data_IF_108626171477
#
_entry.id   IF_108626171477
#
_cell.length_a   1.000
_cell.length_b   1.000
_cell.length_c   1.000
_cell.angle_alpha   90.00
_cell.angle_beta   90.00
_cell.angle_gamma   90.00
#
_symmetry.space_group_name_H-M   'P 1'
#
loop_
_entity.id
_entity.type
_entity.pdbx_description
1 polymer ?
#
# COMPACT_ATOMS: atom_id res chain seq x y z
N UNK A 1 -9.74 -12.39 -6.85
CA UNK A 1 -10.08 -10.89 -6.62
C UNK A 1 -9.95 -10.02 -7.45
N UNK A 2 -10.83 -8.82 -7.65
CA UNK A 2 -10.50 -7.85 -8.83
C UNK A 2 -9.54 -6.70 -9.03
N UNK A 3 -8.65 -6.80 -7.87
CA UNK A 3 -7.46 -5.93 -7.63
C UNK A 3 -6.36 -6.44 -8.36
N UNK A 4 -6.35 -7.96 -8.24
CA UNK A 4 -4.63 -8.85 -9.18
C UNK A 4 -4.58 -8.43 -10.68
N UNK A 5 -3.09 -8.48 -10.61
CA UNK A 5 -2.48 -7.97 -12.21
C UNK A 5 -2.96 -6.69 -12.46
N UNK A 6 -3.51 -5.59 -11.66
CA UNK A 6 -3.96 -3.98 -11.69
C UNK A 6 -2.68 -3.66 -10.84
N UNK A 7 -2.49 -2.17 -11.48
CA UNK A 7 -1.34 -1.42 -10.60
C UNK A 7 -2.58 0.01 -10.04
N UNK A 8 -1.85 0.32 -9.02
CA UNK A 8 -3.00 1.38 -7.94
C UNK A 8 -1.78 2.02 -7.50
N UNK A 9 -2.16 3.95 -7.83
CA UNK A 9 -1.38 5.00 -7.16
C UNK A 9 -1.74 5.06 -5.95
N UNK A 10 -1.38 5.15 -4.85
CA UNK A 10 -1.73 5.54 -3.35
C UNK A 10 -0.88 6.84 -2.99
N UNK A 11 -1.55 7.72 -2.90
CA UNK A 11 -1.11 9.28 -2.11
C UNK A 11 -1.32 9.27 -0.60
N UNK A 12 0.18 9.61 -0.23
CA UNK A 12 -0.35 10.64 1.08
C UNK A 12 0.54 12.10 1.25
N UNK A 13 -0.19 13.01 1.40
CA UNK A 13 -0.21 14.53 1.04
C UNK A 13 0.59 14.12 -0.12
N UNK A 14 2.47 14.70 0.08
CA UNK A 14 3.27 14.72 -0.85
C UNK A 14 3.84 13.51 -1.60
N UNK A 15 3.80 12.33 -1.11
CA UNK A 15 4.53 10.88 -0.62
C UNK A 15 3.76 10.22 -2.13
N UNK A 16 3.75 10.07 -3.07
CA UNK A 16 3.44 8.96 -4.05
C UNK A 16 3.87 7.58 -4.17
N UNK A 17 3.30 6.10 -3.96
CA UNK A 17 3.54 4.96 -4.42
C UNK A 17 2.71 4.25 -5.50
N UNK A 18 3.37 3.63 -5.97
CA UNK A 18 2.45 2.32 -7.03
C UNK A 18 2.01 0.82 -6.56
N UNK A 19 1.28 0.57 -6.22
CA UNK A 19 1.06 -1.05 -5.49
C UNK A 19 0.96 -1.79 -7.12
N UNK A 20 1.33 -3.07 -7.24
CA UNK A 20 1.18 -4.17 -7.95
C UNK A 20 1.25 -5.12 -7.64
N UNK A 21 -0.54 -5.57 -7.59
CA UNK A 21 -0.95 -6.95 -7.09
C UNK A 21 -0.67 -7.56 -8.08
N UNK A 22 0.64 -8.37 -7.99
CA UNK A 22 1.24 -9.67 -8.86
C UNK A 22 0.78 -11.28 -8.55
N UNK A 23 -0.07 -11.13 -7.16
CA UNK A 23 -0.80 -11.87 -7.29
C UNK A 23 -1.71 -12.35 -5.92
N UNK A 24 -2.28 -13.02 -5.40
CA UNK A 24 -2.79 -12.75 -4.02
C UNK A 24 -2.05 -12.97 -2.46
N UNK A 25 -0.79 -13.17 -2.96
CA UNK A 25 0.16 -13.45 -2.09
C UNK A 25 1.33 -12.35 -2.38
N UNK A 26 1.43 -11.78 -3.65
CA UNK A 26 2.68 -11.00 -3.56
C UNK A 26 2.27 -9.46 -4.30
N UNK A 27 2.95 -8.67 -4.04
CA UNK A 27 2.47 -7.50 -4.10
C UNK A 27 3.90 -6.84 -4.24
N UNK A 28 4.19 -5.87 -5.39
CA UNK A 28 5.58 -5.05 -5.70
C UNK A 28 4.98 -3.68 -5.25
N UNK A 29 5.45 -2.83 -4.66
CA UNK A 29 5.33 -1.37 -4.67
C UNK A 29 6.59 -0.85 -4.96
N UNK A 30 6.63 0.73 -5.28
CA UNK A 30 7.19 1.60 -5.82
C UNK A 30 7.04 2.69 -5.21
N UNK A 31 7.95 3.67 -4.44
CA UNK A 31 7.73 4.97 -4.41
C UNK A 31 8.43 5.63 -5.06
N UNK A 32 7.52 6.82 -5.57
CA UNK A 32 7.93 7.53 -6.79
C UNK A 32 8.36 8.74 -6.05
N UNK A 33 7.49 9.31 -5.15
CA UNK A 33 7.71 10.78 -4.70
C UNK A 33 7.88 10.35 -2.96
N UNK A 34 8.39 11.58 -1.85
CA UNK A 34 8.72 11.23 -0.68
C UNK A 34 8.42 13.15 -0.47
N UNK A 35 7.66 13.31 0.25
CA UNK A 35 8.06 15.22 0.23
C UNK A 35 8.30 15.69 -1.02
N UNK A 36 7.32 15.42 -1.61
CA UNK A 36 7.54 16.35 -3.03
C UNK A 36 9.13 15.99 -3.82
N UNK A 37 9.87 15.21 -3.75
CA UNK A 37 10.94 14.54 -4.31
C UNK A 37 10.41 13.89 -5.14
N UNK A 38 11.12 13.55 -5.78
CA UNK A 38 11.05 12.06 -6.75
C UNK A 38 12.22 10.98 -6.30
N UNK A 39 11.78 9.96 -5.91
CA UNK A 39 12.48 8.80 -5.47
C UNK A 39 12.33 7.07 -6.58
N UNK A 40 13.04 6.72 -6.75
CA UNK A 40 12.89 5.46 -7.25
C UNK A 40 12.95 4.00 -6.75
N UNK A 41 12.28 4.22 -5.38
CA UNK A 41 12.48 2.48 -4.42
C UNK A 41 11.43 1.56 -4.75
N UNK A 42 11.87 0.63 -5.07
CA UNK A 42 10.66 -0.75 -4.97
C UNK A 42 11.47 -1.78 -4.32
N UNK A 43 10.08 -2.39 -3.75
CA UNK A 43 10.31 -3.68 -2.92
C UNK A 43 9.11 -4.51 -3.32
N UNK A 44 9.26 -6.02 -3.64
CA UNK A 44 8.39 -6.88 -3.75
C UNK A 44 8.32 -7.92 -2.39
N UNK A 45 7.11 -7.81 -1.78
CA UNK A 45 6.97 -8.55 -0.67
C UNK A 45 6.01 -9.75 -0.44
N UNK A 46 5.63 -10.46 0.42
CA UNK A 46 4.72 -11.12 0.53
C UNK A 46 3.22 -10.56 1.39
N UNK A 47 2.40 -10.68 0.72
CA UNK A 47 1.44 -9.72 1.31
C UNK A 47 0.15 -10.76 1.46
N UNK A 48 -0.78 -10.34 3.10
CA UNK A 48 -1.54 -10.58 3.34
C UNK A 48 -2.77 -10.03 2.76
N UNK A 49 -4.09 -10.45 2.24
CA UNK A 49 -5.13 -9.81 1.39
C UNK A 49 -6.51 -10.40 2.58
N UNK A 50 -7.42 -9.45 3.01
CA UNK A 50 -8.37 -10.14 3.51
C UNK A 50 -9.57 -9.65 2.75
N UNK A 51 -10.24 -9.57 2.12
CA UNK A 51 -11.85 -8.97 1.94
C UNK A 51 -12.79 -8.95 2.97
N UNK A 52 -12.75 -7.74 3.37
CA UNK A 52 -13.80 -7.50 4.39
C UNK A 52 -15.18 -6.59 3.69
N UNK A 53 -15.72 -6.58 2.68
CA UNK A 53 -16.52 -6.34 1.82
C UNK A 53 -15.95 -6.12 0.26
N UNK A 54 -17.31 -5.97 -0.69
CA UNK A 54 -16.58 -5.96 -2.06
C UNK A 54 -16.52 -4.97 -2.28
N UNK A 55 -14.80 -4.48 -2.55
CA UNK A 55 -13.80 -3.42 -3.23
C UNK A 55 -13.49 -3.23 -1.82
N UNK A 56 -13.34 -3.36 -0.83
CA UNK A 56 -12.78 -3.30 0.43
C UNK A 56 -11.59 -4.29 1.43
N UNK A 57 -10.72 -3.99 1.30
CA UNK A 57 -9.61 -4.98 1.67
C UNK A 57 -8.72 -4.09 2.91
N UNK A 58 -8.03 -5.31 3.76
CA UNK A 58 -7.31 -4.59 4.89
C UNK A 58 -6.37 -5.62 4.05
N UNK A 59 -5.20 -4.89 3.74
CA UNK A 59 -3.90 -5.66 3.02
C UNK A 59 -2.84 -5.50 4.09
N UNK A 60 -1.87 -6.24 4.56
CA UNK A 60 -0.58 -6.33 5.27
C UNK A 60 0.10 -7.00 4.84
N UNK A 61 1.56 -6.39 4.99
CA UNK A 61 2.75 -6.92 4.51
C UNK A 61 4.13 -6.37 5.12
N UNK A 62 4.83 -7.06 5.43
CA UNK A 62 6.05 -6.80 6.21
C UNK A 62 7.33 -5.95 5.22
N UNK A 63 8.32 -5.25 5.45
CA UNK A 63 9.03 -4.65 4.67
C UNK A 63 10.23 -5.71 4.93
N UNK A 64 11.45 -5.64 3.82
CA UNK A 64 12.75 -5.96 4.28
C UNK A 64 13.32 -5.47 5.18
N UNK A 65 13.41 -4.11 5.70
CA UNK A 65 13.69 -3.67 6.55
C UNK A 65 13.37 -3.79 8.26
N UNK A 66 11.92 -4.57 7.89
CA UNK A 66 11.38 -5.03 9.59
C UNK A 66 10.48 -3.89 9.71
N UNK A 67 9.73 -3.21 8.90
CA UNK A 67 8.50 -2.47 8.81
C UNK A 67 7.62 -3.26 9.36
N UNK A 68 6.56 -3.03 9.52
CA UNK A 68 5.10 -4.23 9.24
C UNK A 68 3.88 -2.56 8.70
N UNK A 69 3.68 -3.08 7.37
CA UNK A 69 2.25 -1.94 7.18
C UNK A 69 0.57 -3.07 6.98
N UNK A 70 -0.29 -2.07 7.52
CA UNK A 70 -1.48 -2.61 7.35
C UNK A 70 -2.26 -1.51 7.04
N UNK A 71 -3.20 -1.76 6.07
CA UNK A 71 -3.76 -0.77 4.78
C UNK A 71 -5.43 -1.46 4.73
N UNK A 72 -6.11 -0.49 5.16
CA UNK A 72 -7.71 -0.65 4.60
C UNK A 72 -7.94 0.10 3.17
N UNK A 73 -7.98 -0.29 2.48
CA UNK A 73 -7.54 -0.25 0.99
C UNK A 73 -9.54 0.14 0.17
N UNK A 74 -10.05 0.82 0.24
CA UNK A 74 -11.12 1.38 -0.52
C UNK A 74 -11.24 1.37 -1.40
N UNK A 75 -11.33 0.93 -2.34
CA UNK A 75 -11.62 0.63 -4.14
C UNK A 75 -12.90 1.61 -4.50
N UNK A 76 -13.85 1.52 -4.01
CA UNK A 76 -15.02 1.99 -4.48
C UNK A 76 -15.10 3.72 -4.10
N UNK A 77 -14.32 4.12 -3.02
CA UNK A 77 -14.67 5.02 -2.30
C UNK A 77 -12.87 6.32 -2.57
N UNK A 78 -12.31 5.27 -3.18
CA UNK A 78 -10.75 5.82 -3.46
C UNK A 78 -9.85 5.79 -2.37
N UNK A 79 -10.27 5.59 -1.30
CA UNK A 79 -9.42 6.01 -0.15
C UNK A 79 -8.59 4.65 0.30
N UNK A 80 -7.54 5.16 0.98
CA UNK A 80 -6.78 3.97 1.94
C UNK A 80 -6.31 5.02 2.89
N UNK A 81 -6.47 4.10 4.14
CA UNK A 81 -6.09 4.07 5.51
C UNK A 81 -4.57 3.15 5.90
N UNK A 82 -3.59 3.74 6.27
CA UNK A 82 -2.47 2.85 6.36
C UNK A 82 -1.72 3.15 7.71
N UNK A 83 -1.47 2.22 8.42
CA UNK A 83 -1.04 2.12 9.43
C UNK A 83 0.83 1.78 9.34
N UNK A 84 2.10 2.01 9.45
CA UNK A 84 3.04 2.01 9.27
C UNK A 84 3.80 1.65 10.40
N UNK A 85 4.34 0.86 10.58
CA UNK A 85 4.92 0.60 12.20
C UNK A 85 6.27 0.05 11.83
N UNK A 86 7.27 0.83 12.77
CA UNK A 86 8.59 0.55 12.89
C UNK A 86 8.95 -0.71 13.43
N UNK A 87 10.63 -1.24 13.31
CA UNK A 87 10.96 -2.65 14.01
C UNK A 87 10.86 -1.93 15.76
N UNK A 88 11.30 -1.20 16.37
CA UNK A 88 11.20 -0.31 17.44
C UNK A 88 9.80 0.21 17.93
N UNK A 89 8.84 0.16 16.85
CA UNK A 89 7.05 -0.20 17.71
C UNK A 89 6.88 1.31 17.70
N UNK A 90 7.37 2.33 16.67
CA UNK A 90 6.83 3.94 16.47
C UNK A 90 5.96 3.44 15.46
N UNK A 91 4.36 3.72 15.41
CA UNK A 91 3.28 4.01 14.82
C UNK A 91 3.19 5.36 14.03
N UNK A 92 3.16 5.19 12.55
CA UNK A 92 2.52 6.21 11.80
C UNK A 92 1.09 6.11 11.28
N UNK A 93 0.24 6.60 11.48
CA UNK A 93 -0.97 6.62 10.77
C UNK A 93 -1.43 7.63 9.95
N UNK A 94 -1.66 6.66 8.86
CA UNK A 94 -1.98 7.74 7.40
C UNK A 94 -3.47 7.67 6.35
N UNK A 95 -3.93 8.73 6.17
CA UNK A 95 -4.97 8.73 5.18
C UNK A 95 -4.37 9.47 3.93
N UNK A 96 -5.14 8.15 3.28
CA UNK A 96 -4.66 9.01 1.86
C UNK A 96 -5.52 8.50 0.41
N UNK A 97 -5.81 8.84 -0.31
CA UNK A 97 -6.30 8.92 -1.88
C UNK A 97 -5.23 7.26 -2.43
N UNK A 98 -6.28 6.40 -3.31
CA UNK A 98 -6.17 5.26 -3.92
C UNK A 98 -6.80 5.54 -5.43
N UNK A 99 -5.82 5.27 -6.44
CA UNK A 99 -6.71 5.30 -7.73
C UNK A 99 -5.72 4.35 -8.29
N UNK A 100 -6.80 3.80 -9.56
CA UNK A 100 -6.01 2.77 -10.47
C UNK A 100 -5.12 3.67 -11.70
N UNK A 101 -4.43 3.06 -12.21
CA UNK A 101 -3.32 3.66 -12.83
C UNK A 101 -3.65 3.04 -14.59
#
# INVERSE_FOLDING_TARGET
>A
MDIIGKNFQVQFGETRAILTFQSETTLSFSIKEIEGKAVETSETVQVKLTELRPRLYLVTWKEKNGNTVSQVQDYELGVVYSNWTTPDGELKSLKGTLSKV
#
